data_IF_105681707749
#
_entry.id   IF_105681707749
#
_cell.length_a   1.000
_cell.length_b   1.000
_cell.length_c   1.000
_cell.angle_alpha   90.00
_cell.angle_beta   90.00
_cell.angle_gamma   90.00
#
_symmetry.space_group_name_H-M   'P 1'
#
loop_
_entity.id
_entity.type
_entity.pdbx_description
1 polymer ?
#
# COMPACT_ATOMS: atom_id res chain seq x y z
N UNK A 1 -19.77 33.96 3.11
CA UNK A 1 -18.28 33.41 2.57
C UNK A 1 -17.90 33.21 4.22
N UNK A 2 -18.05 31.60 4.25
CA UNK A 2 -17.07 30.93 5.50
C UNK A 2 -15.35 31.27 4.95
N UNK A 3 -14.90 31.94 6.34
CA UNK A 3 -13.62 31.90 6.56
C UNK A 3 -13.13 30.79 6.73
N UNK A 4 -12.26 30.42 5.41
CA UNK A 4 -11.60 29.30 4.84
C UNK A 4 -10.72 28.94 6.48
N UNK A 5 -10.38 27.76 7.15
CA UNK A 5 -9.46 27.49 7.75
C UNK A 5 -8.05 27.36 7.32
N UNK A 6 -7.18 28.68 8.10
CA UNK A 6 -6.01 29.13 7.63
C UNK A 6 -5.32 28.27 8.58
N UNK A 7 -4.71 27.10 8.26
CA UNK A 7 -3.55 26.39 8.83
C UNK A 7 -2.42 27.46 9.36
N UNK A 8 -2.06 28.01 10.48
CA UNK A 8 -0.97 28.65 10.95
C UNK A 8 -0.10 27.55 11.50
N UNK A 9 1.20 27.86 10.97
CA UNK A 9 2.03 27.08 11.52
C UNK A 9 2.99 27.85 13.04
N UNK A 10 3.33 27.82 14.12
CA UNK A 10 3.03 28.41 15.60
C UNK A 10 4.17 27.90 15.33
N UNK A 11 5.65 28.53 15.41
CA UNK A 11 7.15 28.57 15.51
C UNK A 11 7.76 29.03 16.97
N UNK A 12 6.49 28.96 17.99
CA UNK A 12 6.92 28.84 19.42
C UNK A 12 7.14 27.32 19.89
N UNK A 13 8.35 27.61 20.68
CA UNK A 13 8.32 26.02 21.30
C UNK A 13 7.33 25.84 22.29
N UNK A 14 6.26 24.84 22.41
CA UNK A 14 5.53 23.98 23.44
C UNK A 14 6.77 23.59 23.86
N UNK A 15 6.68 24.07 25.50
CA UNK A 15 7.68 23.67 26.46
C UNK A 15 6.94 22.73 27.48
N UNK A 16 6.20 22.29 27.00
CA UNK A 16 5.11 20.72 27.48
C UNK A 16 6.13 19.60 26.77
N UNK A 17 7.22 19.11 27.65
CA UNK A 17 7.65 17.92 27.49
C UNK A 17 6.74 16.46 27.06
N UNK A 18 5.75 17.08 27.44
CA UNK A 18 4.84 15.58 27.20
C UNK A 18 3.68 16.03 25.94
N UNK A 19 3.65 16.89 25.18
CA UNK A 19 3.04 17.36 24.32
C UNK A 19 3.40 17.12 22.42
N UNK A 20 4.64 17.10 22.36
CA UNK A 20 5.95 16.64 21.17
C UNK A 20 5.24 15.33 20.75
N UNK A 21 4.60 15.47 19.49
CA UNK A 21 4.84 14.50 18.79
C UNK A 21 5.48 13.77 18.49
N UNK A 22 6.31 11.98 18.69
CA UNK A 22 7.06 11.53 18.25
C UNK A 22 7.59 11.77 16.74
N UNK A 23 8.42 11.80 16.44
CA UNK A 23 9.30 11.51 14.89
C UNK A 23 9.25 9.88 14.17
N UNK A 24 8.44 10.43 12.74
CA UNK A 24 7.75 8.86 12.60
C UNK A 24 8.97 8.11 12.26
N UNK A 25 8.44 6.69 12.37
CA UNK A 25 9.18 5.74 12.07
C UNK A 25 8.95 5.03 10.92
N UNK A 26 9.23 4.16 9.90
CA UNK A 26 8.62 2.92 9.26
C UNK A 26 7.38 2.46 9.59
N UNK A 27 6.73 2.69 8.61
CA UNK A 27 5.20 2.06 9.11
C UNK A 27 4.77 0.60 8.99
N UNK A 28 5.84 -0.43 9.22
CA UNK A 28 6.02 -1.68 9.74
C UNK A 28 6.52 -1.88 11.35
N UNK A 29 7.08 -0.43 11.47
CA UNK A 29 7.63 -0.62 13.01
C UNK A 29 6.78 -0.65 14.23
N UNK A 30 6.83 -1.33 14.72
CA UNK A 30 5.19 -1.38 16.09
C UNK A 30 5.86 -0.20 16.94
N UNK A 31 7.20 0.46 16.76
CA UNK A 31 6.65 1.90 17.60
C UNK A 31 5.85 3.24 16.55
N UNK A 32 5.32 2.71 15.29
CA UNK A 32 4.84 3.83 14.55
C UNK A 32 3.56 4.45 14.83
N UNK A 33 3.24 5.39 15.19
CA UNK A 33 2.51 6.14 16.21
C UNK A 33 1.33 6.17 14.80
N UNK A 34 1.84 6.81 13.42
CA UNK A 34 0.62 7.09 12.73
C UNK A 34 -0.06 5.44 11.81
N UNK A 35 0.60 4.96 11.94
CA UNK A 35 0.18 3.68 11.58
C UNK A 35 -0.11 2.52 12.60
N UNK A 36 -0.45 2.84 13.64
CA UNK A 36 -0.79 1.58 14.77
C UNK A 36 -1.47 -0.10 14.23
N UNK A 37 -1.63 -0.07 13.22
CA UNK A 37 -2.43 -1.24 12.59
C UNK A 37 -1.45 -1.60 11.63
N UNK A 38 -0.46 -1.23 11.40
CA UNK A 38 0.54 -2.50 10.42
C UNK A 38 1.45 -2.94 11.09
N UNK A 39 1.51 -3.70 10.56
CA UNK A 39 2.45 -5.02 11.45
C UNK A 39 3.44 -5.51 10.92
N UNK A 40 3.91 -4.84 9.41
CA UNK A 40 4.64 -5.26 8.12
C UNK A 40 4.10 -4.10 7.04
N UNK A 41 5.42 -3.76 6.25
CA UNK A 41 5.48 -3.02 4.90
C UNK A 41 6.24 -3.39 4.55
N UNK A 42 6.43 -4.24 3.00
CA UNK A 42 7.95 -4.62 2.71
C UNK A 42 7.19 -4.62 1.09
N UNK A 43 8.46 -4.54 0.40
CA UNK A 43 8.46 -4.33 -1.31
C UNK A 43 8.34 -5.70 -1.78
N UNK A 44 7.47 -6.49 -2.31
CA UNK A 44 7.19 -8.21 -2.45
C UNK A 44 8.27 -8.45 -4.00
N UNK A 45 7.89 -7.43 -5.05
CA UNK A 45 8.84 -7.67 -6.05
C UNK A 45 9.02 -5.43 -6.38
N UNK A 46 9.84 -5.92 -7.42
CA UNK A 46 10.05 -3.71 -7.97
C UNK A 46 9.18 -3.39 -7.86
N UNK A 47 8.84 -2.69 -6.71
CA UNK A 47 7.70 -1.45 -7.07
C UNK A 47 6.42 -1.76 -6.34
N UNK A 48 6.31 -3.26 -6.55
CA UNK A 48 4.79 -3.69 -5.53
C UNK A 48 5.03 -3.82 -4.36
N UNK A 49 4.77 -2.97 -2.93
CA UNK A 49 4.43 -2.96 -1.72
C UNK A 49 3.24 -3.60 -0.96
N UNK A 50 3.85 -4.61 -0.14
CA UNK A 50 2.73 -5.43 0.46
C UNK A 50 2.63 -4.93 2.04
N UNK A 51 1.05 -4.31 2.33
CA UNK A 51 0.99 -4.16 3.83
C UNK A 51 0.46 -5.05 4.46
N UNK A 52 0.96 -5.41 5.75
CA UNK A 52 0.38 -6.68 6.66
C UNK A 52 -0.46 -5.53 7.47
N UNK A 53 -1.92 -5.71 7.89
CA UNK A 53 -2.70 -4.38 8.81
C UNK A 53 -3.54 -5.72 10.14
N UNK A 54 -3.48 -5.40 11.13
CA UNK A 54 -4.26 -5.96 12.10
C UNK A 54 -5.36 -5.17 11.80
N UNK A 55 -6.69 -6.20 12.00
CA UNK A 55 -7.81 -5.86 12.27
C UNK A 55 -8.98 -6.77 13.66
N UNK A 56 -9.43 -6.19 13.87
CA UNK A 56 -10.17 -6.01 14.81
C UNK A 56 -9.21 -7.46 16.35
N UNK A 57 -8.05 -6.91 16.53
CA UNK A 57 -6.84 -7.90 17.34
C UNK A 57 -6.85 -9.54 17.22
N UNK A 58 -7.22 -10.01 15.98
CA UNK A 58 -7.68 -10.98 15.75
C UNK A 58 -7.41 -11.90 14.31
N UNK A 59 -7.12 -10.71 13.26
CA UNK A 59 -7.42 -10.86 11.19
C UNK A 59 -6.46 -10.00 11.17
N UNK A 60 -5.98 -10.82 10.08
CA UNK A 60 -4.96 -9.63 9.28
C UNK A 60 -5.84 -9.51 7.87
N UNK A 61 -5.53 -7.80 7.39
CA UNK A 61 -5.57 -7.22 6.21
C UNK A 61 -4.53 -7.58 5.52
N UNK A 62 -4.45 -7.63 4.40
CA UNK A 62 -3.68 -7.61 3.46
C UNK A 62 -3.96 -6.59 2.12
N UNK A 63 -3.06 -5.37 2.08
CA UNK A 63 -3.12 -4.39 1.22
C UNK A 63 -1.86 -4.48 0.24
N UNK A 64 -2.08 -3.95 -0.99
CA UNK A 64 -1.00 -4.28 -1.99
C UNK A 64 -1.27 -2.58 -2.74
N UNK A 65 -0.21 -2.12 -2.92
CA UNK A 65 0.33 -1.13 -3.96
C UNK A 65 1.10 -1.58 -5.31
N UNK A 66 0.71 -1.78 -5.70
CA UNK A 66 1.17 -1.41 -7.52
C UNK A 66 2.18 -0.56 -8.01
N UNK A 67 2.40 -0.42 -8.91
CA UNK A 67 3.21 0.65 -9.56
C UNK A 67 1.63 1.21 -10.22
N UNK A 68 1.17 2.27 -10.77
CA UNK A 68 0.36 2.67 -11.48
C UNK A 68 1.13 2.54 -12.66
N UNK A 69 -0.12 2.24 -13.82
CA UNK A 69 -0.16 1.91 -15.40
C UNK A 69 -0.93 3.40 -15.91
N UNK A 70 -0.19 4.15 -17.12
CA UNK A 70 -0.81 4.97 -17.30
C UNK A 70 -2.07 4.46 -18.23
N UNK A 71 -3.18 5.48 -18.63
CA UNK A 71 -4.63 4.81 -19.41
C UNK A 71 -3.85 4.53 -20.61
N UNK A 72 -2.71 4.65 -21.06
CA UNK A 72 -2.32 4.00 -22.39
C UNK A 72 -1.65 2.78 -22.24
N UNK A 73 -1.08 2.55 -21.20
CA UNK A 73 -0.98 1.16 -20.71
C UNK A 73 -1.84 -0.06 -20.20
N UNK A 74 -2.38 1.11 -19.48
CA UNK A 74 -3.89 -0.19 -19.17
C UNK A 74 -4.49 -0.44 -20.59
N UNK A 75 -4.45 0.14 -21.42
CA UNK A 75 -5.14 -0.31 -22.62
C UNK A 75 -4.07 -1.18 -23.60
N UNK A 76 -3.04 -1.02 -23.34
CA UNK A 76 -1.84 -1.93 -23.98
C UNK A 76 -2.03 -3.20 -22.73
N UNK A 77 -1.76 -3.44 -21.88
CA UNK A 77 -2.37 -4.53 -21.17
C UNK A 77 -3.39 -5.70 -21.23
N UNK A 78 -4.87 -4.55 -21.72
CA UNK A 78 -6.08 -5.24 -22.00
C UNK A 78 -6.07 -6.15 -22.98
N UNK A 79 -5.63 -5.29 -24.06
CA UNK A 79 -5.76 -6.44 -25.34
C UNK A 79 -4.47 -6.95 -25.71
N UNK A 80 -3.55 -7.64 -24.45
CA UNK A 80 -2.65 -8.52 -24.09
C UNK A 80 -3.44 -9.55 -23.99
N UNK A 81 -4.04 -9.31 -22.53
CA UNK A 81 -4.78 -10.42 -22.17
C UNK A 81 -6.22 -10.35 -22.93
N UNK A 82 -6.56 -9.83 -23.21
CA UNK A 82 -7.67 -10.46 -24.36
C UNK A 82 -7.57 -11.59 -25.53
N UNK A 83 -6.05 -11.00 -26.20
CA UNK A 83 -5.81 -12.04 -26.96
C UNK A 83 -5.64 -13.66 -26.29
N UNK A 84 -5.23 -13.41 -25.03
CA UNK A 84 -4.53 -14.60 -24.79
C UNK A 84 -5.66 -15.40 -24.02
N UNK A 85 -7.06 -14.27 -23.75
CA UNK A 85 -8.10 -15.15 -23.28
C UNK A 85 -8.97 -16.16 -23.74
N UNK A 86 -9.03 -16.32 -25.29
CA UNK A 86 -9.56 -17.16 -25.98
C UNK A 86 -8.85 -18.49 -25.91
N UNK A 87 -6.70 -18.80 -25.26
CA UNK A 87 -6.47 -19.85 -25.62
C UNK A 87 -6.26 -20.48 -24.50
N UNK A 88 -7.74 -21.76 -24.83
CA UNK A 88 -7.73 -22.83 -24.03
C UNK A 88 -6.21 -23.62 -24.66
N UNK A 89 -5.43 -23.55 -23.49
CA UNK A 89 -4.45 -24.29 -23.59
C UNK A 89 -5.09 -25.76 -23.09
N UNK A 90 -4.69 -26.51 -24.02
CA UNK A 90 -4.75 -28.38 -24.33
C UNK A 90 -3.72 -28.63 -23.43
N UNK A 91 -3.44 -29.03 -22.49
CA UNK A 91 -3.31 -29.31 -21.43
C UNK A 91 -1.98 -30.88 -21.91
N UNK A 92 -0.87 -30.26 -22.35
CA UNK A 92 0.42 -30.89 -22.75
C UNK A 92 0.09 -32.57 -22.40
N UNK A 93 0.15 -33.63 -23.69
CA UNK A 93 -0.35 -35.08 -23.31
C UNK A 93 0.82 -35.69 -22.71
N UNK A 94 1.89 -35.05 -22.54
CA UNK A 94 2.91 -35.83 -21.48
C UNK A 94 2.66 -36.50 -20.32
N UNK A 95 1.70 -37.59 -20.23
CA UNK A 95 1.93 -38.82 -19.03
C UNK A 95 2.87 -39.62 -20.08
N UNK A 96 4.12 -39.46 -19.54
CA UNK A 96 5.12 -40.68 -19.25
C UNK A 96 4.79 -41.15 -17.88
N UNK A 97 4.14 -41.97 -17.59
CA UNK A 97 4.53 -42.74 -16.44
C UNK A 97 4.53 -43.81 -16.99
#
# INVERSE_FOLDING_TARGET
MSDGATLRIVDEPDDDPGGAIPAPVPPGDPEAWYAPDVRAQYEAAPGVVATVRERDGRRFGYDVREPPLSPADERALDRVRDRFSAVRHRRPLTRVG
#
